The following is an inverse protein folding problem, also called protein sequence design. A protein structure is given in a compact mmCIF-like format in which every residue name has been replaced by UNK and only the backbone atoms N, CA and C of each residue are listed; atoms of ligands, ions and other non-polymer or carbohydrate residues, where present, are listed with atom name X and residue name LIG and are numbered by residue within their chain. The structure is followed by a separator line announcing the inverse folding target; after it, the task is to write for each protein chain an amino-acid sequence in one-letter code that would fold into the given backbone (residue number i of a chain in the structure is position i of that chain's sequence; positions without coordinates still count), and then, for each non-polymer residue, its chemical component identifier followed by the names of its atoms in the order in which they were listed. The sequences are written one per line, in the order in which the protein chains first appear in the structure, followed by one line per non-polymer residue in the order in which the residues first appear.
data_IF_605344721296
#
_entry.id   IF_605344721296
#
_cell.length_a   1.000
_cell.length_b   1.000
_cell.length_c   1.000
_cell.angle_alpha   90.00
_cell.angle_beta   90.00
_cell.angle_gamma   90.00
#
_symmetry.space_group_name_H-M   'P 1'
#
loop_
_entity.id
_entity.type
_entity.pdbx_description
1 polymer ?
#
# COMPACT_ATOMS: atom_id res chain seq x y z
N UNK A 1 -9.34 10.38 24.72
CA UNK A 1 -8.82 11.12 23.93
C UNK A 1 -8.03 12.27 24.28
N UNK A 2 -6.44 11.76 24.16
CA UNK A 2 -6.01 13.14 24.64
C UNK A 2 -5.84 14.11 23.58
N UNK A 3 -5.67 15.73 24.12
CA UNK A 3 -5.06 16.62 23.04
C UNK A 3 -3.61 16.26 23.25
N UNK A 4 -2.89 16.44 22.08
CA UNK A 4 -1.59 16.28 22.26
C UNK A 4 -0.80 17.45 21.46
N UNK A 5 -1.83 17.72 20.57
CA UNK A 5 -1.36 19.23 19.78
C UNK A 5 -2.76 19.98 19.63
N UNK A 6 -2.51 21.09 19.23
CA UNK A 6 -3.42 22.28 18.93
C UNK A 6 -4.07 21.91 17.51
N UNK A 7 -5.34 20.99 17.60
CA UNK A 7 -6.21 20.73 16.27
C UNK A 7 -5.76 19.11 15.86
N UNK A 8 -5.03 18.39 16.89
CA UNK A 8 -4.56 17.11 17.03
C UNK A 8 -4.74 16.35 18.28
N UNK A 9 -5.63 14.99 18.21
CA UNK A 9 -6.03 14.38 19.05
C UNK A 9 -5.54 13.34 19.28
N UNK A 10 -5.13 12.25 20.17
CA UNK A 10 -4.50 11.42 20.15
C UNK A 10 -5.57 10.24 21.27
N UNK A 11 -5.83 9.14 20.53
CA UNK A 11 -6.44 8.02 21.53
C UNK A 11 -5.25 7.11 21.26
N UNK A 12 -4.28 6.67 22.57
CA UNK A 12 -3.53 6.10 22.90
C UNK A 12 -3.69 4.80 22.66
N UNK A 13 -2.65 4.35 22.40
CA UNK A 13 -2.71 2.30 22.50
C UNK A 13 -1.47 2.34 23.83
N UNK A 14 -2.44 0.76 24.52
CA UNK A 14 -1.18 0.21 25.66
C UNK A 14 -1.03 -1.48 24.92
N UNK A 15 -0.54 -2.34 25.56
CA UNK A 15 -0.17 -3.37 25.78
C UNK A 15 -1.21 -4.48 25.89
N UNK A 16 -1.95 -3.83 26.30
CA UNK A 16 -3.54 -4.76 26.41
C UNK A 16 -4.66 -4.32 25.53
N UNK A 17 -4.10 -3.53 24.10
CA UNK A 17 -4.65 -3.86 22.66
C UNK A 17 -4.34 -5.22 22.36
N UNK A 18 -3.24 -5.39 22.52
CA UNK A 18 -2.98 -6.66 21.88
C UNK A 18 -3.03 -7.92 22.34
N UNK A 19 -3.12 -7.63 23.86
CA UNK A 19 -3.64 -9.04 24.39
C UNK A 19 -5.32 -9.03 24.32
N UNK A 20 -6.06 -7.74 23.77
CA UNK A 20 -7.49 -7.92 23.56
C UNK A 20 -7.78 -8.49 21.51
N UNK A 21 -6.88 -8.97 21.47
CA UNK A 21 -6.77 -9.57 19.91
C UNK A 21 -6.64 -10.91 20.03
N UNK A 22 -5.81 -11.19 21.28
CA UNK A 22 -5.07 -12.42 20.99
C UNK A 22 -6.20 -13.51 21.10
N UNK A 23 -6.33 -14.96 20.94
CA UNK A 23 -6.89 -16.16 20.78
C UNK A 23 -7.65 -16.30 22.28
N UNK A 24 -7.14 -15.40 23.08
CA UNK A 24 -7.70 -15.58 24.90
C UNK A 24 -8.58 -14.35 25.24
N UNK A 25 -8.33 -13.39 24.35
CA UNK A 25 -8.40 -12.11 24.22
C UNK A 25 -9.75 -11.87 24.54
N UNK A 26 -10.58 -11.26 24.57
CA UNK A 26 -12.18 -10.76 24.60
C UNK A 26 -12.72 -10.22 23.54
N UNK A 27 -11.95 -9.72 22.69
CA UNK A 27 -12.86 -9.72 21.22
C UNK A 27 -12.75 -10.47 20.03
N UNK A 28 -12.84 -11.75 19.84
CA UNK A 28 -12.75 -13.07 19.57
C UNK A 28 -14.38 -13.40 19.71
N UNK A 29 -14.61 -13.46 20.76
CA UNK A 29 -15.50 -13.78 21.59
C UNK A 29 -16.88 -12.58 21.75
N UNK A 30 -16.90 -11.14 21.08
CA UNK A 30 -17.56 -10.34 21.01
C UNK A 30 -18.44 -10.62 19.63
N UNK A 31 -19.52 -9.67 19.28
CA UNK A 31 -20.36 -9.84 18.35
C UNK A 31 -20.01 -8.74 17.34
N UNK A 32 -19.98 -8.21 16.43
CA UNK A 32 -19.08 -7.63 15.39
C UNK A 32 -17.74 -7.24 15.79
N UNK A 33 -16.87 -7.71 16.15
CA UNK A 33 -15.87 -7.82 16.78
C UNK A 33 -14.89 -6.85 15.69
N UNK A 34 -15.01 -6.97 14.49
CA UNK A 34 -14.53 -6.36 13.27
C UNK A 34 -15.37 -4.99 12.86
N UNK A 35 -16.46 -4.70 13.62
CA UNK A 35 -16.91 -3.08 13.26
C UNK A 35 -17.34 -2.21 14.50
N UNK A 36 -16.07 -2.67 15.40
CA UNK A 36 -15.86 -2.21 17.01
C UNK A 36 -15.89 -0.32 16.67
N UNK A 37 -14.68 -0.30 16.40
CA UNK A 37 -13.95 1.13 15.88
C UNK A 37 -14.42 1.71 14.74
N UNK A 38 -15.31 0.88 13.63
CA UNK A 38 -16.66 2.17 12.85
C UNK A 38 -17.19 2.19 13.36
N UNK A 39 -17.94 1.66 14.57
CA UNK A 39 -18.99 2.66 15.37
C UNK A 39 -18.65 3.66 16.51
N UNK A 40 -17.45 3.09 16.52
CA UNK A 40 -16.84 4.39 17.62
C UNK A 40 -16.37 5.58 16.82
N UNK A 41 -15.84 5.29 15.80
CA UNK A 41 -15.63 6.80 15.13
C UNK A 41 -16.50 7.49 14.28
N UNK A 42 -17.71 6.67 13.79
CA UNK A 42 -19.01 7.17 13.48
C UNK A 42 -19.63 8.31 14.57
N UNK A 43 -19.41 7.86 15.99
CA UNK A 43 -20.12 8.91 17.23
C UNK A 43 -19.08 10.10 17.14
N UNK A 44 -17.54 9.88 16.98
CA UNK A 44 -16.83 10.97 17.21
C UNK A 44 -16.96 12.25 15.83
N UNK A 45 -17.14 11.69 14.77
CA UNK A 45 -16.59 12.06 13.69
C UNK A 45 -16.76 13.48 13.17
N UNK A 46 -18.89 14.03 13.69
CA UNK A 46 -18.58 15.43 13.90
C UNK A 46 -17.78 16.39 14.02
N UNK A 47 -16.38 16.05 14.79
CA UNK A 47 -15.85 16.63 15.93
C UNK A 47 -14.17 16.74 15.12
N UNK A 48 -14.36 16.22 14.19
CA UNK A 48 -13.06 15.92 13.46
C UNK A 48 -13.15 16.23 11.87
N UNK A 49 -12.13 16.63 11.15
CA UNK A 49 -11.62 16.58 9.58
C UNK A 49 -10.98 15.12 9.50
N UNK A 50 -10.42 14.71 9.66
CA UNK A 50 -9.64 13.82 9.58
C UNK A 50 -9.42 12.55 10.50
N UNK A 51 -8.99 11.34 10.22
CA UNK A 51 -8.79 10.45 11.22
C UNK A 51 -7.71 9.28 10.71
N UNK A 52 -6.60 9.49 11.35
CA UNK A 52 -5.30 8.94 10.97
C UNK A 52 -5.34 7.79 11.57
N UNK A 53 -5.02 5.60 11.07
CA UNK A 53 -5.21 5.10 11.90
C UNK A 53 -3.70 4.07 11.58
N UNK A 54 -3.07 3.91 12.67
CA UNK A 54 -1.87 3.27 12.80
C UNK A 54 -2.21 1.83 12.72
N UNK A 55 -1.92 1.03 11.50
CA UNK A 55 -2.20 -0.32 11.88
C UNK A 55 -0.74 -1.31 12.49
N UNK A 56 -1.37 -2.28 13.31
CA UNK A 56 -0.10 -3.27 13.61
C UNK A 56 -0.03 -4.01 12.42
N UNK A 57 0.99 -4.43 12.00
CA UNK A 57 1.89 -5.65 11.32
C UNK A 57 1.45 -6.39 10.79
N UNK A 58 0.66 -7.40 11.99
CA UNK A 58 -0.15 -8.49 11.90
C UNK A 58 -1.62 -8.10 11.02
N UNK A 59 -1.72 -9.45 10.61
CA UNK A 59 -3.17 -9.47 9.91
C UNK A 59 -4.58 -10.25 11.03
N UNK A 60 -5.13 -9.31 11.48
CA UNK A 60 -5.82 -9.64 12.75
C UNK A 60 -6.64 -8.66 12.86
N UNK A 61 -8.05 -8.72 13.88
CA UNK A 61 -8.95 -8.06 14.29
C UNK A 61 -8.79 -6.59 13.79
N UNK A 62 -7.57 -6.05 14.76
CA UNK A 62 -7.29 -4.86 14.43
C UNK A 62 -6.99 -4.26 13.51
N UNK A 63 -6.28 -5.18 12.35
CA UNK A 63 -6.01 -4.44 11.13
C UNK A 63 -7.99 -4.76 9.67
N UNK A 64 -8.78 -5.94 10.41
CA UNK A 64 -10.24 -5.90 9.81
C UNK A 64 -10.85 -4.80 10.47
N UNK A 65 -10.90 -4.41 11.81
CA UNK A 65 -11.16 -2.71 12.55
C UNK A 65 -10.62 -1.83 11.95
N UNK A 66 -9.62 -1.32 11.10
CA UNK A 66 -8.90 -0.15 10.40
C UNK A 66 -9.98 -0.56 9.35
N UNK A 67 -9.40 -1.48 8.18
CA UNK A 67 -9.64 -1.81 6.72
C UNK A 67 -11.66 -1.01 6.94
N UNK A 68 -11.95 -1.76 7.81
CA UNK A 68 -13.39 -1.14 7.79
C UNK A 68 -13.78 0.30 7.39
N UNK A 69 -13.21 0.97 8.88
CA UNK A 69 -13.37 2.17 9.16
C UNK A 69 -12.90 3.13 8.26
N UNK A 70 -11.81 2.75 7.69
CA UNK A 70 -11.31 3.58 6.54
C UNK A 70 -11.55 3.72 5.47
N UNK A 71 -11.36 4.83 4.96
CA UNK A 71 -11.90 5.35 2.95
C UNK A 71 -10.79 5.04 2.11
N UNK A 72 -9.49 5.03 3.03
CA UNK A 72 -8.29 5.32 1.75
C UNK A 72 -7.37 4.36 3.03
N UNK A 73 -6.13 3.57 2.42
CA UNK A 73 -5.18 2.90 2.70
C UNK A 73 -3.85 3.63 2.43
N UNK A 74 -2.77 4.53 2.81
CA UNK A 74 -1.34 4.44 2.56
C UNK A 74 -0.70 3.13 3.17
N UNK A 75 -0.08 2.78 2.05
CA UNK A 75 1.02 1.95 2.06
C UNK A 75 2.11 2.14 1.83
N UNK A 76 3.29 2.35 3.01
CA UNK A 76 4.56 2.70 3.27
C UNK A 76 5.69 1.69 2.20
N UNK A 77 6.52 1.92 1.48
CA UNK A 77 7.31 1.14 0.74
C UNK A 77 8.40 1.22 0.58
N UNK A 78 9.39 0.81 1.19
CA UNK A 78 10.48 0.92 1.50
C UNK A 78 11.56 1.10 0.17
N UNK A 79 12.10 2.20 -0.32
CA UNK A 79 13.15 1.74 -1.84
C UNK A 79 14.09 0.86 -1.74
N UNK A 80 13.85 -0.46 -1.19
CA UNK A 80 15.03 -1.27 -1.27
C UNK A 80 15.04 -2.48 -2.52
N UNK A 81 15.81 -2.99 -2.30
CA UNK A 81 15.84 -4.19 -3.44
C UNK A 81 14.73 -5.38 -3.76
N UNK A 82 13.95 -5.35 -2.85
CA UNK A 82 12.95 -6.45 -2.38
C UNK A 82 11.54 -5.77 -2.46
N UNK A 83 11.50 -4.34 -2.71
CA UNK A 83 10.49 -3.32 -2.54
C UNK A 83 9.24 -3.49 -3.56
N UNK A 84 9.57 -3.40 -5.01
CA UNK A 84 8.49 -3.62 -6.04
C UNK A 84 7.90 -5.04 -5.91
N UNK A 85 8.51 -6.22 -5.64
CA UNK A 85 7.11 -7.52 -5.28
C UNK A 85 6.91 -7.50 -3.72
N UNK A 86 7.61 -6.49 -2.90
CA UNK A 86 6.85 -6.52 -1.28
C UNK A 86 5.43 -5.66 -1.79
N UNK A 87 5.72 -4.67 -2.80
CA UNK A 87 4.94 -3.50 -2.71
C UNK A 87 3.48 -4.12 -3.36
N UNK A 88 3.15 -4.84 -4.17
CA UNK A 88 2.62 -5.81 -5.08
C UNK A 88 1.74 -6.75 -4.20
N UNK A 89 2.61 -7.55 -3.43
CA UNK A 89 1.83 -8.48 -2.72
C UNK A 89 1.20 -7.34 -1.63
N UNK A 90 1.88 -6.73 -1.05
CA UNK A 90 0.73 -5.98 0.05
C UNK A 90 0.13 -5.23 -0.44
N UNK A 91 -0.16 -4.48 -1.55
CA UNK A 91 -1.18 -3.64 -2.36
C UNK A 91 -2.53 -5.20 -2.34
N UNK A 92 -1.87 -6.00 -2.91
CA UNK A 92 -2.88 -7.23 -3.09
C UNK A 92 -3.48 -7.56 -2.01
N UNK A 93 -2.54 -8.04 -1.01
CA UNK A 93 -3.33 -8.12 0.27
C UNK A 93 -4.08 -7.26 0.71
N UNK A 94 -3.95 -5.92 1.19
CA UNK A 94 -5.03 -5.35 1.55
C UNK A 94 -6.08 -5.26 1.08
N UNK A 95 -6.50 -4.68 -0.49
CA UNK A 95 -7.10 -5.28 -1.51
C UNK A 95 -8.24 -6.61 -1.20
N UNK A 96 -7.47 -7.85 -0.72
CA UNK A 96 -8.27 -8.66 -0.53
C UNK A 96 -8.81 -9.06 1.02
N UNK A 97 -7.97 -7.93 1.94
CA UNK A 97 -8.86 -8.25 3.26
C UNK A 97 -9.73 -7.03 3.16
N UNK A 98 -9.36 -5.41 1.98
CA UNK A 98 -10.28 -4.99 2.48
C UNK A 98 -12.18 -5.62 1.15
N UNK A 99 -12.12 -6.59 0.59
CA UNK A 99 -13.01 -7.28 0.08
C UNK A 99 -13.46 -8.21 0.90
N UNK A 100 -13.02 -8.59 1.61
CA UNK A 100 -13.12 -9.83 2.95
C UNK A 100 -14.32 -8.77 3.56
N UNK A 101 -14.15 -7.63 3.98
CA UNK A 101 -14.72 -7.16 5.03
C UNK A 101 -15.97 -6.06 3.74
N UNK A 102 -16.01 -6.34 2.76
CA UNK A 102 -16.91 -5.66 2.01
C UNK A 102 -17.00 -3.74 1.93
N UNK A 103 -15.29 -3.44 1.66
CA UNK A 103 -14.91 -2.32 1.46
C UNK A 103 -14.66 -2.12 0.36
N UNK A 104 -14.73 -1.04 -0.60
CA UNK A 104 -13.90 -0.95 -1.50
C UNK A 104 -12.34 0.83 -1.27
N UNK A 105 -11.59 -0.27 -1.08
CA UNK A 105 -10.15 0.81 -0.52
C UNK A 105 -9.64 1.49 -1.73
N UNK A 106 -9.31 2.77 -1.61
CA UNK A 106 -8.43 3.22 -2.09
C UNK A 106 -6.61 3.17 -1.77
N UNK A 107 -5.82 2.46 -2.19
CA UNK A 107 -4.91 2.02 -1.74
C UNK A 107 -4.03 2.78 -2.48
N UNK A 108 -3.11 3.60 -1.45
CA UNK A 108 -2.11 4.80 -1.99
C UNK A 108 -0.40 4.60 -1.63
N UNK A 109 0.42 4.70 -2.35
CA UNK A 109 1.72 4.14 -2.14
C UNK A 109 2.98 5.11 -1.72
N UNK A 110 3.13 5.07 -0.33
CA UNK A 110 4.38 6.25 0.11
C UNK A 110 5.47 5.29 0.42
N UNK A 111 6.63 6.07 -0.94
CA UNK A 111 7.25 5.22 -1.00
C UNK A 111 8.58 6.04 0.41
N UNK A 112 9.42 5.24 1.06
CA UNK A 112 9.62 5.45 2.27
C UNK A 112 11.00 5.12 2.27
N UNK A 113 12.38 5.46 3.00
CA UNK A 113 13.86 5.13 3.42
C UNK A 113 14.23 5.42 2.42
N UNK A 114 13.74 6.04 1.17
CA UNK A 114 14.48 6.88 0.27
C UNK A 114 16.53 7.33 0.58
N UNK A 115 16.97 6.76 -0.36
CA UNK A 115 18.56 7.62 -0.12
C UNK A 115 18.99 8.24 -1.39
N UNK A 116 18.90 9.36 -1.75
CA UNK A 116 19.26 10.36 -2.68
C UNK A 116 20.66 9.72 -3.58
N UNK A 117 21.90 8.97 -3.00
CA UNK A 117 22.83 8.90 -2.90
C UNK A 117 22.95 7.48 -4.01
N UNK A 118 21.80 6.48 -4.02
CA UNK A 118 22.02 5.36 -4.28
C UNK A 118 21.29 5.03 -5.62
N UNK A 119 21.49 4.34 -6.30
CA UNK A 119 21.31 4.03 -8.02
C UNK A 119 19.98 3.08 -7.60
N UNK A 120 20.44 2.03 -6.63
CA UNK A 120 19.52 1.05 -6.90
C UNK A 120 17.89 1.89 -6.30
N UNK A 121 18.06 2.36 -5.27
CA UNK A 121 16.63 3.21 -4.73
C UNK A 121 16.20 4.47 -6.27
N UNK A 122 16.80 4.86 -6.79
CA UNK A 122 16.03 5.63 -8.22
C UNK A 122 15.37 4.20 -8.69
N UNK A 123 16.58 3.19 -9.64
CA UNK A 123 15.61 2.67 -10.32
C UNK A 123 14.86 1.90 -9.66
N UNK A 124 14.47 1.81 -8.54
CA UNK A 124 13.31 1.21 -7.82
C UNK A 124 12.03 1.92 -7.62
N UNK A 125 12.07 3.03 -7.05
CA UNK A 125 11.33 4.29 -7.38
C UNK A 125 10.84 4.38 -8.51
N UNK A 126 11.75 4.95 -9.73
CA UNK A 126 11.20 4.30 -10.99
C UNK A 126 9.95 3.25 -11.18
N UNK A 127 10.49 2.18 -11.03
CA UNK A 127 9.21 1.06 -11.08
C UNK A 127 8.28 1.15 -10.50
N UNK A 128 8.17 1.53 -9.06
CA UNK A 128 6.93 1.46 -8.52
C UNK A 128 6.27 2.78 -8.94
N UNK A 129 7.03 3.87 -9.32
CA UNK A 129 6.17 4.98 -10.18
C UNK A 129 5.58 4.46 -11.52
N UNK A 130 6.35 3.99 -12.62
CA UNK A 130 6.27 3.11 -13.85
C UNK A 130 4.79 1.96 -12.85
N UNK A 131 4.45 1.25 -12.43
CA UNK A 131 3.52 0.40 -11.99
C UNK A 131 2.31 1.09 -11.19
N UNK A 132 2.61 2.21 -9.87
CA UNK A 132 1.71 2.53 -9.42
C UNK A 132 1.21 3.77 -9.58
N UNK A 133 1.18 4.57 -10.89
CA UNK A 133 1.22 6.08 -11.64
C UNK A 133 0.41 7.12 -11.09
N UNK A 134 -1.15 6.65 -10.85
CA UNK A 134 -1.96 7.68 -10.29
C UNK A 134 -1.94 7.46 -8.70
N UNK A 135 -1.22 6.26 -8.42
CA UNK A 135 -1.69 6.14 -6.56
C UNK A 135 -0.22 6.18 -6.05
N UNK A 136 0.46 6.63 -6.18
CA UNK A 136 1.95 7.04 -5.58
C UNK A 136 2.10 8.23 -5.06
N UNK A 137 3.01 8.52 -3.87
CA UNK A 137 2.88 10.02 -3.51
C UNK A 137 4.23 10.45 -4.47
N UNK A 138 4.12 11.48 -4.67
CA UNK A 138 5.29 12.61 -6.00
C UNK A 138 6.17 12.42 -5.31
N UNK A 139 6.50 12.71 -4.00
CA UNK A 139 7.30 12.91 -3.15
C UNK A 139 8.01 11.76 -2.60
N UNK A 140 9.00 10.79 -2.13
CA UNK A 140 9.44 9.92 -1.52
C UNK A 140 9.75 10.36 0.13
N UNK A 141 9.95 9.88 1.11
CA UNK A 141 10.09 10.22 2.37
C UNK A 141 11.22 9.26 2.38
N UNK A 142 12.48 10.67 2.46
CA UNK A 142 13.85 10.05 2.64
C UNK A 142 14.84 9.32 3.56
N UNK A 143 15.45 8.79 3.90
CA UNK A 143 16.44 8.22 5.01
C UNK A 143 16.96 9.84 5.96
N UNK A 144 16.31 10.06 7.03
CA UNK A 144 17.04 11.36 7.44
C UNK A 144 17.48 10.75 8.96
N UNK A 145 18.78 11.49 9.61
CA UNK A 145 18.89 11.48 10.67
C UNK A 145 18.30 12.06 11.93
N UNK A 146 18.36 12.90 11.61
CA UNK A 146 17.11 14.20 12.53
C UNK A 146 15.51 13.60 12.60
N UNK A 147 15.03 12.05 11.63
CA UNK A 147 13.99 11.68 12.53
C UNK A 147 14.23 10.54 13.01
N UNK A 148 15.19 10.41 13.70
CA UNK A 148 15.44 9.20 14.95
C UNK A 148 15.91 10.23 15.76
N UNK A 149 16.18 11.30 15.80
CA UNK A 149 16.79 12.16 16.92
C UNK A 149 15.09 12.25 17.15
N UNK A 150 14.77 12.88 16.41
CA UNK A 150 13.06 13.56 16.61
C UNK A 150 12.12 12.50 17.40
N UNK A 151 12.40 11.02 17.06
CA UNK A 151 11.99 9.98 17.59
C UNK A 151 12.04 9.61 19.17
N UNK A 152 13.63 10.11 19.81
CA UNK A 152 14.24 10.09 21.00
C UNK A 152 13.54 10.48 21.75
N UNK A 153 13.40 12.17 21.07
CA UNK A 153 12.48 13.09 22.21
C UNK A 153 11.43 13.10 22.23
N UNK A 154 10.64 12.14 21.70
CA UNK A 154 9.29 12.11 21.72
C UNK A 154 8.21 12.90 20.72
N UNK A 155 9.01 13.59 19.71
CA UNK A 155 8.53 14.79 19.34
C UNK A 155 8.43 14.32 17.64
N UNK A 156 7.53 14.75 16.96
CA UNK A 156 7.38 14.81 15.44
C UNK A 156 8.40 15.65 15.16
N UNK A 157 8.86 15.11 13.82
CA UNK A 157 9.39 16.18 12.64
C UNK A 157 9.34 17.30 12.51
N UNK A 158 8.05 17.77 12.40
CA UNK A 158 7.45 19.26 12.67
C UNK A 158 8.16 20.19 13.26
N UNK A 159 8.10 19.56 14.84
CA UNK A 159 8.06 19.94 15.83
C UNK A 159 9.87 20.01 16.20
N UNK A 160 10.48 19.32 16.07
CA UNK A 160 12.03 18.95 16.62
C UNK A 160 12.66 19.40 15.63
N UNK A 161 12.40 19.55 14.30
CA UNK A 161 13.10 20.30 12.92
C UNK A 161 12.64 21.12 11.74
N UNK A 162 11.76 21.95 12.19
CA UNK A 162 10.81 22.96 11.25
C UNK A 162 11.69 23.20 10.32
N UNK A 163 11.85 23.18 9.17
CA UNK A 163 12.25 23.63 8.29
C UNK A 163 12.98 22.34 7.38
N UNK A 164 13.58 21.03 7.85
CA UNK A 164 14.63 20.13 7.70
C UNK A 164 13.99 19.61 6.21
N UNK A 165 14.87 18.90 5.93
CA UNK A 165 14.71 18.36 4.69
C UNK A 165 13.54 17.06 4.79
N UNK A 166 13.97 16.65 6.03
CA UNK A 166 12.46 15.83 7.05
C UNK A 166 11.32 16.14 6.59
N UNK A 167 11.83 16.95 7.32
CA UNK A 167 10.33 17.82 7.56
C UNK A 167 9.59 18.75 6.72
N UNK A 168 9.97 19.11 4.93
CA UNK A 168 9.71 18.90 3.57
C UNK A 168 9.03 17.82 3.18
N UNK A 169 9.48 16.74 3.09
CA UNK A 169 9.67 15.17 2.88
C UNK A 169 7.82 15.14 3.44
N UNK A 170 7.72 15.86 4.66
CA UNK A 170 6.17 14.63 5.44
C UNK A 170 5.63 16.23 5.27
N UNK A 171 5.53 17.24 5.22
CA UNK A 171 4.91 18.28 4.43
C UNK A 171 4.27 17.79 3.17
N UNK A 172 5.27 17.47 1.94
CA UNK A 172 5.10 16.97 1.02
C UNK A 172 3.66 15.91 0.95
N UNK A 173 3.71 15.20 1.55
CA UNK A 173 2.96 13.66 1.76
C UNK A 173 1.77 14.31 2.28
N UNK A 174 2.00 15.21 3.56
CA UNK A 174 0.26 15.47 3.95
C UNK A 174 -0.37 16.61 2.88
N UNK A 175 0.20 17.28 2.24
CA UNK A 175 -0.15 18.18 1.17
C UNK A 175 -0.95 17.40 -0.08
N UNK A 176 -0.62 16.34 -0.40
CA UNK A 176 -0.75 15.04 -1.28
C UNK A 176 -1.91 14.40 -0.58
N UNK A 177 -1.90 14.26 0.84
CA UNK A 177 -3.06 13.50 0.85
C UNK A 177 -4.17 14.18 1.35
N UNK A 178 -3.99 15.48 1.05
CA UNK A 178 -5.11 16.58 1.42
C UNK A 178 -5.84 16.88 0.41
N UNK A 179 -5.07 17.11 -1.08
CA UNK A 179 -4.94 17.70 -2.74
C UNK A 179 -5.88 16.32 -3.13
N UNK A 180 -5.42 15.21 -3.12
CA UNK A 180 -6.10 13.88 -3.54
C UNK A 180 -7.59 13.72 -2.77
N UNK A 181 -8.09 14.17 -1.63
CA UNK A 181 -9.42 13.81 -1.27
C UNK A 181 -10.34 14.96 -1.72
N UNK A 182 -9.49 16.25 -2.43
CA UNK A 182 -10.52 17.39 -2.72
C UNK A 182 -10.92 16.71 -3.99
N UNK A 183 -10.13 16.01 -5.00
CA UNK A 183 -10.66 15.43 -6.26
C UNK A 183 -11.60 14.15 -6.23
N UNK A 184 -11.39 13.29 -5.57
CA UNK A 184 -12.12 12.06 -4.99
C UNK A 184 -13.61 12.45 -4.87
N UNK A 185 -13.75 13.38 -4.14
CA UNK A 185 -14.76 14.17 -3.41
C UNK A 185 -15.76 15.19 -4.88
N UNK A 186 -14.96 15.36 -5.58
CA UNK A 186 -15.37 16.24 -6.68
C UNK A 186 -15.81 15.48 -7.78
N UNK A 187 -15.67 14.82 -7.82
CA UNK A 187 -15.31 13.34 -9.28
C UNK A 187 -16.72 12.45 -8.44
N UNK A 188 -16.83 12.01 -7.15
CA UNK A 188 -18.10 11.81 -6.98
C UNK A 188 -19.46 12.20 -7.04
N UNK A 189 -19.52 13.79 -6.48
CA UNK A 189 -20.29 14.40 -7.05
C UNK A 189 -20.34 14.87 -8.43
N UNK A 190 -19.68 14.78 -9.27
CA UNK A 190 -20.04 14.96 -10.59
C UNK A 190 -20.47 13.93 -11.49
N UNK A 191 -20.55 12.38 -10.92
CA UNK A 191 -21.61 11.53 -11.38
C UNK A 191 -23.14 11.62 -10.69
N UNK A 192 -23.19 11.54 -9.84
CA UNK A 192 -24.80 11.90 -9.39
C UNK A 192 -25.25 12.83 -10.61
N UNK A 193 -25.12 13.59 -11.87
CA UNK A 193 -25.47 14.59 -12.24
C UNK A 193 -25.55 13.90 -13.74
N UNK A 194 -25.34 13.10 -14.07
CA UNK A 194 -25.54 12.04 -15.25
C UNK A 194 -25.55 10.54 -15.61
N UNK A 195 -26.63 10.01 -16.21
CA UNK A 195 -26.56 8.66 -16.12
C UNK A 195 -25.71 8.27 -17.29
N UNK A 196 -25.35 6.83 -17.07
CA UNK A 196 -25.27 5.24 -17.51
C UNK A 196 -24.76 5.53 -18.87
N UNK A 197 -23.09 4.60 -18.96
CA UNK A 197 -23.17 3.81 -19.89
C UNK A 197 -21.71 2.79 -19.28
N UNK A 198 -21.93 1.68 -19.12
CA UNK A 198 -21.61 0.54 -20.24
C UNK A 198 -20.50 -0.27 -20.43
N UNK A 199 -20.20 -1.67 -19.82
CA UNK A 199 -18.91 -2.60 -19.88
C UNK A 199 -18.67 -2.95 -21.36
N UNK A 200 -17.06 -3.19 -21.69
CA UNK A 200 -16.44 -3.88 -22.76
C UNK A 200 -15.52 -5.23 -22.47
N UNK A 201 -15.34 -6.09 -22.43
CA UNK A 201 -14.83 -7.19 -22.61
C UNK A 201 -14.11 -7.53 -23.80
N UNK A 202 -12.79 -7.83 -23.72
CA UNK A 202 -12.33 -8.05 -24.93
C UNK A 202 -11.13 -9.52 -25.07
N UNK A 203 -10.76 -10.50 -25.34
CA UNK A 203 -10.24 -11.59 -25.38
C UNK A 203 -9.49 -11.74 -26.91
N UNK A 204 -8.28 -12.14 -26.70
CA UNK A 204 -8.02 -13.61 -27.64
C UNK A 204 -6.29 -14.19 -27.86
N UNK A 205 -6.33 -14.99 -27.80
CA UNK A 205 -4.54 -15.37 -28.26
C UNK A 205 -3.92 -15.72 -29.86
N UNK A 206 -2.85 -16.18 -30.07
CA UNK A 206 -1.40 -16.21 -30.54
C UNK A 206 -1.09 -15.94 -31.77
N UNK A 207 -0.05 -14.98 -32.00
CA UNK A 207 0.97 -14.93 -33.50
C UNK A 207 1.61 -13.83 -33.35
N UNK A 208 3.15 -14.11 -33.79
CA UNK A 208 4.51 -13.29 -33.55
C UNK A 208 4.38 -12.01 -34.19
N UNK A 209 3.64 -11.27 -33.48
CA UNK A 209 3.50 -9.46 -33.53
C UNK A 209 2.31 -9.12 -32.63
N UNK A 210 2.63 -8.21 -32.24
CA UNK A 210 1.21 -6.94 -31.71
C UNK A 210 0.87 -5.96 -31.93
N UNK A 211 -0.55 -6.18 -33.07
CA UNK A 211 -0.83 -5.09 -33.39
C UNK A 211 -1.82 -4.36 -32.27
N UNK A 212 -1.68 -3.11 -32.49
CA UNK A 212 -2.22 -1.90 -31.50
C UNK A 212 -3.82 -1.43 -32.31
N UNK A 213 -4.58 -1.66 -31.38
CA UNK A 213 -6.31 -0.89 -32.10
C UNK A 213 -6.26 0.08 -33.29
N UNK A 214 -5.00 1.10 -33.51
CA UNK A 214 -5.30 1.98 -34.18
C UNK A 214 -4.44 2.02 -35.67
N UNK A 215 -4.02 0.27 -35.36
CA UNK A 215 -3.55 -0.42 -37.36
C UNK A 215 -2.27 0.67 -37.04
N UNK A 216 -1.46 0.73 -36.48
CA UNK A 216 0.11 1.16 -35.89
C UNK A 216 1.02 -0.46 -35.25
N UNK A 217 2.05 -0.79 -35.99
CA UNK A 217 2.95 -1.45 -35.61
C UNK A 217 4.37 -0.97 -34.72
N UNK A 218 4.63 -1.22 -33.85
CA UNK A 218 5.73 -0.99 -32.90
C UNK A 218 7.01 -2.03 -33.24
N UNK A 219 7.90 -1.38 -33.44
CA UNK A 219 9.35 -2.41 -33.55
C UNK A 219 9.87 -3.05 -32.14
N UNK A 220 10.88 -4.26 -32.31
CA UNK A 220 11.41 -4.84 -30.65
C UNK A 220 12.69 -3.62 -30.29
N UNK A 221 12.59 -2.58 -29.37
CA UNK A 221 13.64 -2.05 -28.81
C UNK A 221 15.17 -3.29 -28.27
N UNK A 222 16.01 -3.20 -29.04
CA UNK A 222 17.02 -3.59 -28.65
C UNK A 222 17.31 -2.54 -27.71
N UNK A 223 17.82 -3.39 -26.59
CA UNK A 223 18.49 -2.69 -25.30
C UNK A 223 19.50 -3.97 -24.97
N UNK A 224 20.82 -3.82 -25.05
CA UNK A 224 21.95 -4.79 -24.11
C UNK A 224 22.04 -3.57 -22.82
N UNK A 225 21.61 -5.03 -22.07
CA UNK A 225 21.68 -4.30 -20.30
C UNK A 225 21.71 -5.08 -19.66
N UNK A 226 22.63 -5.26 -18.58
CA UNK A 226 22.31 -6.17 -17.13
C UNK A 226 21.58 -5.91 -16.67
N UNK A 227 20.10 -5.72 -16.75
CA UNK A 227 18.92 -5.49 -16.02
C UNK A 227 18.46 -6.46 -16.97
N UNK A 228 18.41 -6.43 -18.72
CA UNK A 228 17.76 -7.53 -19.23
C UNK A 228 18.03 -9.10 -18.94
N UNK A 229 19.27 -8.95 -18.45
CA UNK A 229 20.04 -10.31 -18.38
C UNK A 229 19.59 -10.56 -16.90
N UNK A 230 19.43 -9.97 -15.63
CA UNK A 230 18.84 -9.82 -14.51
C UNK A 230 17.41 -10.63 -14.52
N UNK A 231 16.74 -10.04 -15.26
CA UNK A 231 15.19 -10.29 -15.46
C UNK A 231 14.41 -11.93 -16.23
N UNK A 232 16.11 -12.28 -17.37
CA UNK A 232 16.59 -13.28 -18.02
C UNK A 232 16.40 -14.96 -16.90
N UNK A 233 17.64 -14.41 -15.61
CA UNK A 233 17.54 -15.17 -15.11
C UNK A 233 16.38 -15.63 -13.72
N UNK A 234 15.69 -14.57 -13.51
CA UNK A 234 14.37 -14.81 -12.60
C UNK A 234 13.38 -15.65 -13.59
N UNK A 235 13.41 -16.10 -14.76
CA UNK A 235 12.48 -16.70 -15.08
C UNK A 235 12.85 -18.36 -15.27
N UNK A 236 14.21 -18.81 -14.92
CA UNK A 236 14.51 -20.25 -14.78
C UNK A 236 13.73 -20.89 -13.71
N UNK A 237 13.65 -19.89 -12.53
CA UNK A 237 13.44 -20.79 -11.44
C UNK A 237 11.88 -21.22 -11.38
N UNK A 238 10.66 -21.87 -12.02
CA UNK A 238 9.40 -22.40 -11.76
C UNK A 238 8.93 -23.00 -12.93
N UNK A 239 8.97 -24.33 -13.02
CA UNK A 239 7.84 -24.80 -13.49
C UNK A 239 8.02 -26.49 -12.37
N UNK A 240 6.75 -26.55 -11.95
CA UNK A 240 7.41 -28.21 -11.72
C UNK A 240 6.01 -28.78 -13.05
N UNK A 241 6.56 -29.70 -13.54
CA UNK A 241 6.18 -30.71 -14.42
C UNK A 241 6.03 -32.10 -13.93
N UNK A 242 4.25 -32.04 -14.05
CA UNK A 242 3.15 -33.37 -13.70
C UNK A 242 3.11 -34.23 -14.84
N UNK A 243 3.61 -35.35 -14.51
CA UNK A 243 2.86 -36.92 -15.07
C UNK A 243 3.74 -37.48 -16.24
N UNK A 244 4.39 -38.52 -16.02
CA UNK A 244 3.31 -40.20 -15.63
C UNK A 244 4.15 -40.95 -15.50
N UNK A 245 3.54 -41.94 -14.23
CA UNK A 245 3.49 -43.13 -14.10
C UNK A 245 4.89 -44.29 -14.83
N UNK A 246 6.10 -44.85 -14.67
CA UNK A 246 5.98 -46.50 -14.45
C UNK A 246 7.48 -46.94 -13.90
N UNK A 247 6.85 -48.03 -12.96
CA UNK A 247 7.35 -49.48 -12.85
C UNK A 247 8.86 -49.04 -11.88
N UNK A 248 8.74 -49.81 -10.81
CA UNK A 248 9.45 -50.57 -9.78
C UNK A 248 10.63 -51.56 -10.63
N UNK A 249 11.94 -51.56 -9.74
CA UNK A 249 12.04 -52.93 -8.85
C UNK A 249 12.35 -52.22 -7.30
N UNK A 250 11.79 -53.36 -6.43
CA UNK A 250 13.14 -53.09 -5.06
C UNK A 250 14.36 -53.08 -5.46
N UNK A 251 15.29 -53.27 -4.45
CA UNK A 251 15.76 -54.18 -3.18
C UNK A 251 16.65 -52.92 -2.22
N UNK A 252 15.93 -53.40 -1.26
CA UNK A 252 17.01 -53.40 0.47
C UNK A 252 17.79 -52.32 0.59
N UNK A 253 17.21 -51.52 1.46
CA UNK A 253 17.53 -50.84 2.67
C UNK A 253 16.84 -50.45 3.43
#
# INVERSE_FOLDING_TARGET
MWEVARGLRLAPCTVALAGLESARGGLVSLPDRDRRLLRYLERVAPHFDRCVIDCPPTIGYLTFNALRAADEALVPVETGFFALRGAERQVATIGALADQVGRKLAVRIVPTLHRDGSQLSHDILGAIGRKFTAHIAPTPIREHEVLREAVSYGQSVVAFAPGSPAHDDFRALAEWIVDTQATVSAESQAVDHGAAAAAVYVADGPGDSVMTSDGHTLPRLAGHGRAAELAQRMRISGAPTSGHEQDLPEASV
#
